data_IF_721186114345
#
_entry.id   IF_721186114345
#
_cell.length_a   1.000
_cell.length_b   1.000
_cell.length_c   1.000
_cell.angle_alpha   90.00
_cell.angle_beta   90.00
_cell.angle_gamma   90.00
#
_symmetry.space_group_name_H-M   'P 1'
#
loop_
_entity.id
_entity.type
_entity.pdbx_description
1 polymer ?
#
# COMPACT_ATOMS: atom_id res chain seq x y z
N UNK A 1 -53.59 5.13 -10.81
CA UNK A 1 -52.33 6.11 -10.49
C UNK A 1 -51.36 5.78 -9.38
N UNK A 2 -50.69 4.39 -9.39
CA UNK A 2 -50.13 3.63 -7.51
C UNK A 2 -49.14 2.88 -7.80
N UNK A 3 -48.84 2.77 -9.23
CA UNK A 3 -47.75 2.10 -9.25
C UNK A 3 -46.14 2.91 -9.74
N UNK A 4 -46.40 4.01 -9.49
CA UNK A 4 -45.26 4.64 -9.49
C UNK A 4 -44.27 4.73 -8.12
N UNK A 5 -44.86 4.77 -7.44
CA UNK A 5 -43.73 5.24 -6.06
C UNK A 5 -43.27 3.65 -5.77
N UNK A 6 -43.24 2.63 -6.22
CA UNK A 6 -42.54 1.39 -5.53
C UNK A 6 -41.55 1.04 -6.07
N UNK A 7 -41.24 1.81 -7.41
CA UNK A 7 -40.30 1.55 -7.86
C UNK A 7 -39.40 2.61 -8.16
N UNK A 8 -39.29 3.82 -7.20
CA UNK A 8 -38.49 4.70 -6.86
C UNK A 8 -37.58 3.79 -5.74
N UNK A 9 -38.49 4.16 -4.55
CA UNK A 9 -38.09 2.90 -3.45
C UNK A 9 -36.94 1.80 -3.76
N UNK A 10 -36.80 1.24 -4.84
CA UNK A 10 -35.93 -0.19 -5.45
C UNK A 10 -34.93 0.58 -6.03
N UNK A 11 -34.94 1.45 -6.45
CA UNK A 11 -33.67 2.18 -7.09
C UNK A 11 -32.30 2.49 -6.07
N UNK A 12 -33.21 3.38 -5.33
CA UNK A 12 -32.70 4.08 -4.05
C UNK A 12 -31.88 3.11 -3.06
N UNK A 13 -32.49 1.60 -2.62
CA UNK A 13 -31.87 0.69 -1.85
C UNK A 13 -30.75 -0.35 -2.45
N UNK A 14 -30.35 0.40 -3.69
CA UNK A 14 -28.96 -0.45 -4.81
C UNK A 14 -27.92 0.42 -4.86
N UNK A 15 -27.89 1.18 -4.18
CA UNK A 15 -26.17 2.16 -3.83
C UNK A 15 -25.99 2.28 -2.21
N UNK A 16 -26.01 0.76 -1.73
CA UNK A 16 -25.30 0.89 -0.55
C UNK A 16 -23.82 0.70 -1.17
N UNK A 17 -22.65 2.00 -0.69
CA UNK A 17 -21.69 1.91 -0.88
C UNK A 17 -21.33 0.26 -0.32
N UNK A 18 -20.28 -0.41 -1.39
CA UNK A 18 -19.82 -1.48 -0.44
C UNK A 18 -18.34 -0.72 -0.42
N UNK A 19 -17.90 -0.55 1.18
CA UNK A 19 -16.78 -0.26 1.48
C UNK A 19 -15.38 -1.24 0.39
N UNK A 20 -15.05 -0.24 -0.62
CA UNK A 20 -14.46 -0.70 -1.66
C UNK A 20 -12.79 0.05 -0.22
N UNK A 21 -12.31 -1.46 -0.50
CA UNK A 21 -10.87 -1.63 0.34
C UNK A 21 -10.15 -0.83 -0.10
N UNK A 22 -9.51 0.09 0.32
CA UNK A 22 -8.92 1.20 -0.85
C UNK A 22 -7.62 0.73 -1.32
N UNK A 23 -6.97 0.01 -0.30
CA UNK A 23 -5.91 -0.78 -0.35
C UNK A 23 -5.88 -1.85 -0.13
N UNK A 24 -5.73 -2.81 -0.96
CA UNK A 24 -5.90 -4.66 -0.87
C UNK A 24 -4.57 -5.38 -1.16
N UNK A 25 -3.69 -4.23 -1.22
CA UNK A 25 -2.00 -4.87 -1.57
C UNK A 25 -1.33 -3.97 -0.57
N UNK A 26 -0.27 -4.44 -0.84
CA UNK A 26 0.90 -4.09 0.38
C UNK A 26 2.08 -2.79 -0.51
N UNK A 27 2.79 -3.33 -1.39
CA UNK A 27 3.38 -2.85 -2.08
C UNK A 27 2.52 -1.66 -3.26
N UNK A 28 2.05 -2.30 -3.78
CA UNK A 28 0.97 -2.15 -5.11
C UNK A 28 -0.10 -1.06 -5.08
N UNK A 29 -0.11 0.21 -5.34
CA UNK A 29 -1.65 0.98 -5.11
C UNK A 29 -2.13 1.24 -6.28
N UNK A 30 -3.49 1.14 -5.67
CA UNK A 30 -4.57 1.36 -6.75
C UNK A 30 -4.96 2.54 -6.97
N UNK A 31 -5.86 3.22 -7.95
CA UNK A 31 -6.05 4.42 -8.30
C UNK A 31 -6.92 4.53 -7.38
N UNK A 32 -8.11 4.32 -6.40
CA UNK A 32 -8.87 4.35 -5.43
C UNK A 32 -8.11 5.54 -4.34
N UNK A 33 -8.84 6.44 -4.06
CA UNK A 33 -8.32 7.33 -2.92
C UNK A 33 -9.11 7.91 -2.10
N UNK A 34 -8.18 7.90 -0.76
CA UNK A 34 -8.94 8.20 0.61
C UNK A 34 -10.19 8.85 0.53
N UNK A 35 -11.54 8.88 1.00
CA UNK A 35 -12.68 9.65 1.07
C UNK A 35 -12.30 11.05 1.21
N UNK A 36 -13.12 12.68 0.91
CA UNK A 36 -12.47 13.60 1.56
C UNK A 36 -13.25 13.45 2.77
N UNK A 37 -12.57 13.96 3.63
CA UNK A 37 -12.79 14.47 5.14
C UNK A 37 -12.45 12.88 5.77
N UNK A 38 -12.18 11.84 5.42
CA UNK A 38 -11.91 10.57 6.13
C UNK A 38 -10.27 10.57 6.66
N UNK A 39 -10.03 9.97 7.33
CA UNK A 39 -8.47 9.96 7.77
C UNK A 39 -8.54 8.26 7.93
N UNK A 40 -7.67 7.33 7.27
CA UNK A 40 -7.39 6.19 7.55
C UNK A 40 -5.89 6.04 8.49
N UNK A 41 -5.90 4.85 9.59
CA UNK A 41 -4.84 4.89 10.10
C UNK A 41 -4.34 2.97 10.36
N UNK A 42 -3.27 3.35 9.44
CA UNK A 42 -2.43 2.12 9.09
C UNK A 42 -1.53 1.49 9.54
N UNK A 43 -1.13 0.36 10.40
CA UNK A 43 -0.05 0.03 11.06
C UNK A 43 0.51 -1.94 9.84
N UNK A 44 1.61 -1.35 9.23
CA UNK A 44 2.42 -2.17 8.19
C UNK A 44 3.34 -2.59 9.12
N UNK A 45 3.71 -4.17 8.65
CA UNK A 45 4.75 -4.57 9.13
C UNK A 45 5.63 -5.77 8.24
N UNK A 46 6.49 -5.80 7.97
CA UNK A 46 7.31 -6.71 7.51
C UNK A 46 8.36 -7.89 7.97
N UNK A 47 7.94 -9.47 7.91
CA UNK A 47 9.24 -10.18 8.60
C UNK A 47 9.76 -10.89 7.75
N UNK A 48 11.09 -10.67 7.94
CA UNK A 48 11.64 -11.59 6.57
C UNK A 48 13.06 -12.48 7.83
N UNK A 49 13.99 -12.62 6.91
CA UNK A 49 14.85 -13.55 7.19
C UNK A 49 15.85 -14.02 6.19
N UNK A 50 16.76 -12.26 6.13
CA UNK A 50 18.15 -12.85 4.74
C UNK A 50 19.01 -13.56 5.56
N UNK A 51 19.05 -14.26 3.96
CA UNK A 51 20.67 -15.25 4.08
C UNK A 51 21.45 -14.99 5.11
N UNK A 52 22.01 -15.70 5.47
CA UNK A 52 23.04 -15.37 6.42
C UNK A 52 22.99 -14.00 7.87
N UNK A 53 21.80 -13.57 8.09
CA UNK A 53 21.25 -12.67 8.74
C UNK A 53 20.13 -13.16 9.92
N UNK A 54 20.13 -12.06 10.55
CA UNK A 54 19.21 -12.24 12.03
C UNK A 54 17.64 -11.79 11.78
N UNK A 55 16.80 -12.19 12.05
CA UNK A 55 15.06 -11.85 11.40
C UNK A 55 15.30 -10.52 12.32
N UNK A 56 14.02 -9.77 11.15
CA UNK A 56 14.10 -8.26 11.08
C UNK A 56 12.30 -8.46 11.38
N UNK A 57 11.93 -7.17 11.82
CA UNK A 57 10.26 -6.94 11.85
C UNK A 57 10.97 -5.66 11.39
N UNK A 58 10.24 -4.96 10.12
CA UNK A 58 10.33 -3.46 9.57
C UNK A 58 8.51 -3.79 10.03
N UNK A 59 8.45 -1.83 10.60
CA UNK A 59 7.28 -1.40 10.66
C UNK A 59 6.97 0.00 10.24
N UNK A 60 5.73 0.20 9.94
CA UNK A 60 5.47 1.28 9.72
C UNK A 60 4.15 1.96 10.35
N UNK A 61 3.73 3.18 10.19
CA UNK A 61 2.32 3.77 10.87
C UNK A 61 2.60 4.75 9.93
N UNK A 62 1.20 5.00 8.74
CA UNK A 62 0.40 5.68 8.08
C UNK A 62 -0.67 6.06 8.54
N UNK A 63 -0.99 7.85 8.15
CA UNK A 63 -1.93 8.29 8.58
C UNK A 63 -2.17 9.15 7.07
N UNK A 64 -3.16 8.17 6.47
CA UNK A 64 -3.79 8.58 4.75
C UNK A 64 -5.22 9.82 5.70
N UNK A 65 -5.02 10.84 4.49
CA UNK A 65 -6.10 11.67 4.58
C UNK A 65 -6.51 11.92 3.54
N UNK A 66 -7.78 12.28 3.34
CA UNK A 66 -8.51 12.46 2.16
C UNK A 66 -8.72 14.25 2.01
N UNK A 67 -8.22 14.85 1.32
CA UNK A 67 -8.30 16.30 1.08
C UNK A 67 -9.04 16.89 0.11
N UNK A 68 -9.16 16.17 -1.02
CA UNK A 68 -9.89 16.08 -2.07
C UNK A 68 -10.17 14.78 -2.56
N UNK A 69 -11.72 14.70 -3.42
CA UNK A 69 -11.58 13.80 -4.63
C UNK A 69 -11.13 13.19 -5.44
N UNK A 70 -9.81 13.92 -5.44
CA UNK A 70 -7.93 14.09 -6.39
C UNK A 70 -7.13 13.84 -5.53
N UNK A 71 -7.38 14.36 -4.59
CA UNK A 71 -6.09 14.59 -4.02
C UNK A 71 -6.26 13.95 -2.21
N UNK A 72 -5.24 13.00 -2.03
CA UNK A 72 -5.07 11.76 -0.69
C UNK A 72 -3.91 12.60 -0.59
N UNK A 73 -3.09 12.75 0.91
CA UNK A 73 -2.16 12.92 1.49
C UNK A 73 -1.52 11.84 2.35
N UNK A 74 -0.45 11.22 2.54
CA UNK A 74 -0.53 10.31 3.63
C UNK A 74 1.06 11.03 4.32
N UNK A 75 0.85 10.42 5.87
CA UNK A 75 2.37 10.85 6.68
C UNK A 75 2.71 9.45 7.18
N UNK A 76 4.51 8.91 7.04
CA UNK A 76 4.78 7.54 7.69
C UNK A 76 5.30 8.26 8.59
N UNK A 77 5.13 6.96 9.56
CA UNK A 77 6.51 7.11 10.80
C UNK A 77 7.42 5.65 10.54
N UNK A 78 8.05 5.33 10.13
CA UNK A 78 8.98 4.39 10.21
C UNK A 78 10.03 3.70 10.91
N UNK A 79 9.98 2.38 11.35
CA UNK A 79 10.97 1.89 12.36
C UNK A 79 11.13 0.72 12.39
N UNK A 80 12.59 -0.29 12.62
CA UNK A 80 12.60 -1.83 13.04
C UNK A 80 13.06 -1.87 13.81
N UNK A 81 12.92 -3.47 13.57
CA UNK A 81 13.65 -4.20 14.99
C UNK A 81 14.56 -5.37 14.04
N UNK A 82 15.70 -5.76 14.49
CA UNK A 82 16.43 -6.95 14.47
C UNK A 82 16.96 -7.89 15.50
N UNK A 83 16.61 -8.99 15.54
CA UNK A 83 17.04 -9.86 16.15
C UNK A 83 18.12 -9.79 16.59
N UNK A 84 18.85 -10.23 18.10
CA UNK A 84 20.30 -9.91 18.92
C UNK A 84 21.19 -8.49 17.99
N UNK A 85 20.09 -7.56 17.86
CA UNK A 85 21.00 -6.31 17.17
C UNK A 85 19.66 -4.94 18.41
N UNK A 86 18.63 -4.29 17.66
CA UNK A 86 18.57 -3.53 18.22
C UNK A 86 16.38 -3.08 17.48
N UNK A 87 16.30 -2.20 18.31
CA UNK A 87 14.89 -1.31 17.80
C UNK A 87 15.67 0.10 17.72
N UNK A 88 14.96 0.76 16.58
CA UNK A 88 15.52 2.02 15.69
C UNK A 88 13.93 2.36 15.27
N UNK A 89 14.19 3.95 15.66
CA UNK A 89 13.40 4.72 14.04
C UNK A 89 14.27 4.91 13.13
N UNK A 90 13.79 4.79 11.88
CA UNK A 90 14.21 4.98 11.07
C UNK A 90 14.05 6.03 10.14
N UNK A 91 12.70 6.69 9.70
CA UNK A 91 12.65 8.05 9.54
C UNK A 91 11.25 8.32 9.18
N UNK A 92 11.13 9.03 8.63
CA UNK A 92 9.41 9.45 8.23
C UNK A 92 9.48 9.84 6.67
N UNK A 93 8.28 9.04 5.62
CA UNK A 93 7.78 9.82 4.70
C UNK A 93 6.81 10.93 4.50
N UNK A 94 6.51 11.70 3.46
CA UNK A 94 5.07 11.97 3.17
C UNK A 94 4.89 12.36 2.12
N UNK A 95 3.45 11.71 1.37
CA UNK A 95 3.46 11.41 0.27
C UNK A 95 2.41 12.02 0.16
N UNK A 96 2.14 12.33 -1.33
CA UNK A 96 1.03 12.81 -2.08
C UNK A 96 0.22 12.37 -3.49
N UNK A 97 -0.76 11.77 -3.45
CA UNK A 97 -1.37 11.14 -4.88
C UNK A 97 -2.46 12.14 -5.36
N UNK A 98 -2.48 12.19 -6.68
CA UNK A 98 -3.53 13.39 -7.37
C UNK A 98 -3.87 12.23 -8.45
N UNK A 99 -5.33 12.28 -8.58
CA UNK A 99 -5.90 11.84 -9.89
C UNK A 99 -6.87 12.80 -10.20
N UNK A 100 -5.99 12.80 -11.86
CA UNK A 100 -6.80 13.60 -13.05
C UNK A 100 -8.45 13.16 -13.29
N UNK A 101 -8.25 12.05 -13.02
CA UNK A 101 -9.85 12.00 -13.93
C UNK A 101 -10.83 11.18 -12.61
N UNK A 102 -11.65 12.29 -12.77
CA UNK A 102 -12.52 12.55 -11.40
C UNK A 102 -13.59 11.21 -11.71
N UNK A 103 -13.77 11.02 -12.96
CA UNK A 103 -14.97 9.66 -13.10
C UNK A 103 -14.05 8.07 -13.50
N UNK A 104 -14.51 7.51 -13.38
CA UNK A 104 -14.00 5.68 -13.43
C UNK A 104 -13.56 5.97 -14.86
N UNK A 105 -12.34 5.36 -15.59
CA UNK A 105 -12.44 4.81 -17.11
C UNK A 105 -12.16 3.62 -16.98
N UNK A 106 -11.74 3.25 -18.08
CA UNK A 106 -11.25 1.52 -18.18
C UNK A 106 -9.57 1.82 -17.76
N UNK A 107 -8.85 2.61 -17.69
CA UNK A 107 -7.50 2.53 -17.27
C UNK A 107 -7.55 3.99 -16.39
N UNK A 108 -7.35 4.26 -15.07
CA UNK A 108 -7.59 5.43 -14.03
C UNK A 108 -6.07 5.37 -13.37
N UNK A 109 -5.76 6.80 -14.59
CA UNK A 109 -3.97 7.55 -13.97
C UNK A 109 -4.06 7.63 -12.49
N UNK A 110 -3.15 7.31 -11.82
CA UNK A 110 -3.16 8.76 -10.50
C UNK A 110 -1.54 9.05 -10.29
N UNK A 111 -1.17 10.28 -10.18
CA UNK A 111 0.18 10.97 -9.86
C UNK A 111 0.40 10.68 -8.56
N UNK A 112 1.54 10.23 -8.41
CA UNK A 112 2.53 9.95 -6.29
C UNK A 112 3.66 10.62 -6.68
N UNK A 113 3.70 11.34 -5.66
CA UNK A 113 5.00 11.88 -5.55
C UNK A 113 4.93 12.05 -3.74
N UNK A 114 6.33 11.19 -3.19
CA UNK A 114 7.01 11.13 -1.94
C UNK A 114 7.91 11.60 -1.84
N UNK A 115 8.02 12.62 -0.73
CA UNK A 115 9.61 13.14 0.29
C UNK A 115 9.97 11.80 1.23
N UNK A 116 10.65 11.37 1.31
CA UNK A 116 11.33 10.61 1.82
C UNK A 116 12.64 11.10 3.08
N UNK A 117 12.30 11.09 3.99
CA UNK A 117 14.16 10.88 5.18
C UNK A 117 14.22 10.29 6.15
N UNK A 118 14.66 8.86 5.80
CA UNK A 118 14.99 7.77 6.33
C UNK A 118 16.18 7.36 6.82
N UNK A 119 16.25 6.59 7.28
CA UNK A 119 17.45 5.58 7.09
C UNK A 119 17.43 3.97 6.42
N UNK A 120 18.84 3.22 6.56
CA UNK A 120 18.45 1.92 5.76
C UNK A 120 17.43 1.16 6.60
N UNK A 121 16.66 1.15 5.92
CA UNK A 121 14.81 0.54 6.34
C UNK A 121 14.67 -1.29 5.88
N UNK A 122 14.12 -1.74 6.72
CA UNK A 122 13.51 -3.14 6.70
C UNK A 122 12.08 -2.68 6.56
N UNK A 123 11.59 -1.92 6.61
CA UNK A 123 10.12 -1.79 6.42
C UNK A 123 9.66 -2.57 5.12
N UNK A 124 10.58 -2.38 4.05
CA UNK A 124 10.24 -2.53 2.58
C UNK A 124 9.15 -2.13 1.87
N UNK A 125 8.39 -1.24 1.59
CA UNK A 125 7.61 -0.98 0.81
C UNK A 125 7.21 -1.52 -0.66
N UNK A 126 8.29 -0.47 -1.49
CA UNK A 126 8.41 -1.22 -2.53
C UNK A 126 10.39 -1.59 -2.74
N UNK A 127 10.81 -2.06 -3.61
CA UNK A 127 11.71 -2.32 -4.26
C UNK A 127 12.61 -1.64 -5.12
N UNK A 128 13.13 -0.63 -5.43
CA UNK A 128 13.98 0.52 -6.52
C UNK A 128 15.45 0.02 -6.92
N UNK A 129 15.45 0.26 -7.68
CA UNK A 129 16.69 0.38 -8.17
C UNK A 129 17.61 -1.08 -8.28
N UNK A 130 18.68 -1.45 -6.97
CA UNK A 130 19.27 -2.47 -6.82
C UNK A 130 19.11 -2.93 -5.74
N UNK A 131 18.18 -2.47 -4.86
CA UNK A 131 17.89 -2.92 -3.31
C UNK A 131 17.79 -4.49 -3.58
N UNK A 132 18.22 -4.87 -2.42
CA UNK A 132 18.29 -6.52 -1.99
C UNK A 132 18.65 -6.93 -0.74
N UNK A 133 19.10 -8.45 -1.33
CA UNK A 133 19.48 -8.96 0.20
C UNK A 133 20.63 -7.90 0.82
N UNK A 134 21.66 -7.08 0.12
CA UNK A 134 22.74 -6.65 1.31
C UNK A 134 22.56 -5.36 1.82
N UNK A 135 21.25 -4.71 1.50
CA UNK A 135 20.76 -3.79 2.29
C UNK A 135 20.39 -4.11 3.74
N UNK A 136 19.67 -5.69 3.88
CA UNK A 136 19.34 -6.42 4.89
C UNK A 136 19.80 -6.69 5.74
N UNK A 137 21.37 -6.85 5.09
CA UNK A 137 22.56 -7.08 6.42
C UNK A 137 22.83 -6.18 7.02
N UNK A 138 22.72 -4.68 6.68
CA UNK A 138 23.25 -3.57 7.36
C UNK A 138 22.72 -3.95 8.68
N UNK A 139 23.75 -3.37 9.93
CA UNK A 139 22.83 -3.74 10.89
C UNK A 139 22.73 -2.27 11.72
N UNK A 140 21.62 -2.43 12.94
CA UNK A 140 20.74 -1.26 12.79
C UNK A 140 21.81 0.02 13.01
N UNK A 141 22.67 -0.30 14.34
CA UNK A 141 23.80 0.68 14.62
C UNK A 141 24.63 1.59 13.64
N UNK A 142 24.26 1.12 12.54
CA UNK A 142 25.29 1.68 11.23
C UNK A 142 23.78 2.37 10.58
N UNK A 143 22.66 1.79 10.20
CA UNK A 143 21.37 2.31 9.03
C UNK A 143 21.43 3.16 10.34
N UNK A 144 21.01 3.32 11.63
CA UNK A 144 20.70 4.84 11.24
C UNK A 144 21.51 6.08 11.12
N UNK A 145 23.15 5.49 11.11
CA UNK A 145 23.39 6.62 10.62
C UNK A 145 23.88 6.92 8.92
N UNK A 146 23.53 6.17 8.50
CA UNK A 146 23.00 6.48 6.75
C UNK A 146 21.96 7.19 6.92
N UNK A 147 21.49 8.44 6.63
CA UNK A 147 20.52 9.21 6.25
C UNK A 147 20.58 9.21 5.45
N UNK A 148 19.34 9.31 4.05
CA UNK A 148 18.56 9.39 2.97
C UNK A 148 17.56 10.22 2.82
N UNK A 149 17.69 11.14 1.54
CA UNK A 149 16.68 12.22 1.50
C UNK A 149 16.24 12.16 0.03
N UNK A 150 15.30 11.52 -0.70
CA UNK A 150 14.49 11.11 -1.87
C UNK A 150 13.14 11.71 -1.84
N UNK A 151 13.15 11.58 -3.15
CA UNK A 151 12.10 12.27 -3.97
C UNK A 151 11.57 10.43 -4.96
N UNK A 152 10.65 10.19 -4.26
CA UNK A 152 10.10 9.06 -5.42
C UNK A 152 8.79 9.63 -6.13
N UNK A 153 8.68 9.25 -7.10
CA UNK A 153 7.59 9.71 -8.30
C UNK A 153 6.87 7.90 -8.44
N UNK A 154 5.27 7.71 -8.65
CA UNK A 154 5.22 6.66 -9.46
C UNK A 154 3.71 6.95 -10.40
N UNK A 155 3.94 6.90 -11.24
CA UNK A 155 2.59 6.28 -12.08
C UNK A 155 2.39 4.92 -12.01
N UNK A 156 0.15 5.67 -11.43
CA UNK A 156 -0.06 4.14 -10.76
C UNK A 156 -1.38 4.23 -12.38
N UNK A 157 -1.57 3.00 -12.64
CA UNK A 157 -2.31 2.79 -13.37
C UNK A 157 -3.23 1.62 -12.59
N UNK A 158 -4.97 2.10 -12.49
CA UNK A 158 -5.80 1.21 -11.89
C UNK A 158 -7.19 1.10 -12.63
N UNK A 159 -7.60 -0.37 -12.76
CA UNK A 159 -8.40 -0.31 -13.93
C UNK A 159 -9.33 -1.63 -12.67
N UNK A 160 -10.99 -1.08 -13.11
CA UNK A 160 -11.54 -2.10 -12.49
C UNK A 160 -12.75 -2.50 -13.15
N UNK A 161 -12.66 -3.63 -13.36
CA UNK A 161 -13.41 -4.64 -14.19
C UNK A 161 -14.36 -6.30 -13.79
N UNK A 162 -15.79 -5.83 -13.44
CA UNK A 162 -16.50 -7.25 -13.06
C UNK A 162 -15.66 -7.54 -11.80
N UNK A 163 -15.76 -6.56 -11.01
CA UNK A 163 -15.07 -6.92 -9.47
C UNK A 163 -13.93 -7.47 -9.23
N UNK A 164 -13.09 -7.16 -10.67
CA UNK A 164 -11.31 -7.75 -10.31
C UNK A 164 -11.22 -5.97 -10.34
N UNK A 165 -10.01 -5.92 -9.42
CA UNK A 165 -9.17 -4.42 -9.31
C UNK A 165 -7.77 -5.44 -10.14
N UNK A 166 -7.31 -4.33 -11.11
CA UNK A 166 -5.68 -4.66 -11.36
C UNK A 166 -5.08 -3.37 -11.49
N UNK A 167 -3.93 -3.54 -11.17
CA UNK A 167 -3.57 -2.48 -10.67
C UNK A 167 -1.91 -2.08 -11.20
N UNK A 168 -0.95 -1.13 -11.90
CA UNK A 168 0.44 -1.40 -12.29
C UNK A 168 0.98 -0.17 -12.11
N UNK A 169 2.36 -0.22 -11.36
CA UNK A 169 3.31 1.00 -10.74
C UNK A 169 4.36 0.94 -11.59
N UNK A 170 4.25 2.15 -11.92
CA UNK A 170 5.68 2.51 -12.89
C UNK A 170 6.59 3.29 -11.58
N UNK A 171 7.72 2.78 -11.47
CA UNK A 171 8.30 3.80 -10.04
C UNK A 171 9.99 4.81 -10.40
N UNK A 172 10.09 6.23 -10.19
CA UNK A 172 10.82 6.27 -10.21
C UNK A 172 11.51 7.22 -8.74
N UNK A 173 12.48 7.40 -8.82
CA UNK A 173 13.04 7.31 -7.32
C UNK A 173 14.55 8.13 -7.40
N UNK A 174 14.38 9.16 -6.62
CA UNK A 174 16.07 9.87 -6.92
C UNK A 174 15.92 10.45 -5.50
N UNK A 175 17.54 9.96 -5.01
CA UNK A 175 18.37 10.56 -3.97
C UNK A 175 18.95 11.52 -4.50
N UNK A 176 18.75 12.63 -2.82
CA UNK A 176 19.07 13.78 -3.42
C UNK A 176 20.43 14.06 -3.27
N UNK A 177 21.39 13.03 -2.87
CA UNK A 177 22.47 12.79 -2.52
C UNK A 177 23.54 12.91 -4.15
N UNK A 178 23.48 13.02 -4.86
CA UNK A 178 24.06 12.60 -6.16
C UNK A 178 23.68 11.59 -6.58
N UNK A 179 23.17 10.41 -5.96
CA UNK A 179 22.50 8.85 -6.73
C UNK A 179 22.22 9.05 -8.31
N UNK A 180 21.96 7.93 -8.62
CA UNK A 180 21.90 8.10 -10.22
C UNK A 180 19.72 7.96 -10.20
N UNK A 181 19.20 8.19 -10.92
CA UNK A 181 18.15 7.83 -10.82
C UNK A 181 17.80 6.31 -10.38
N UNK A 182 16.64 5.79 -10.00
CA UNK A 182 16.60 3.99 -10.02
C UNK A 182 14.63 3.72 -10.31
N UNK A 183 14.62 3.05 -10.35
CA UNK A 183 13.31 2.41 -11.32
C UNK A 183 13.03 1.29 -10.68
N UNK A 184 11.72 1.35 -10.05
CA UNK A 184 11.32 -0.05 -10.02
C UNK A 184 9.65 -0.04 -10.47
N UNK A 185 9.06 -1.28 -10.09
CA UNK A 185 7.53 -1.68 -10.72
C UNK A 185 6.68 -2.42 -9.33
N UNK A 186 5.44 -2.33 -9.61
CA UNK A 186 4.78 -3.15 -8.61
C UNK A 186 3.27 -3.32 -9.47
N UNK A 187 2.84 -4.77 -9.51
CA UNK A 187 1.93 -4.90 -10.18
C UNK A 187 0.50 -5.81 -9.14
N UNK A 188 -0.39 -5.51 -9.16
CA UNK A 188 -1.15 -6.28 -8.94
C UNK A 188 -2.64 -6.89 -9.08
N UNK A 189 -3.51 -7.96 -8.75
CA UNK A 189 -4.78 -7.78 -9.03
C UNK A 189 -5.61 -8.89 -7.98
N UNK A 190 -6.61 -8.11 -7.23
CA UNK A 190 -7.67 -8.55 -6.30
C UNK A 190 -8.94 -8.50 -6.73
N UNK A 191 -9.45 -9.23 -6.23
CA UNK A 191 -11.21 -9.57 -5.95
C UNK A 191 -11.69 -9.95 -4.62
N UNK A 192 -12.88 -9.01 -4.06
CA UNK A 192 -14.04 -9.51 -3.42
C UNK A 192 -14.16 -11.32 -3.86
N UNK A 193 -14.28 -12.05 -2.57
CA UNK A 193 -14.50 -13.49 -3.28
C UNK A 193 -16.36 -13.55 -3.16
N UNK A 194 -16.99 -12.20 -3.04
CA UNK A 194 -18.30 -12.41 -3.14
C UNK A 194 -18.91 -10.87 -3.44
N UNK A 195 -19.43 -10.23 -4.71
CA UNK A 195 -19.57 -9.47 -5.24
C UNK A 195 -20.87 -8.79 -4.22
N UNK A 196 -21.57 -9.41 -4.31
CA UNK A 196 -22.97 -8.86 -3.22
C UNK A 196 -23.15 -9.11 -2.21
N UNK A 197 -23.64 -8.43 -1.58
CA UNK A 197 -23.25 -8.60 -0.39
C UNK A 197 -24.58 -9.61 0.31
N UNK A 198 -24.44 -10.33 1.56
CA UNK A 198 -25.14 -10.93 2.22
C UNK A 198 -26.82 -10.10 2.80
N UNK A 199 -27.65 -11.09 2.89
CA UNK A 199 -28.75 -10.89 3.66
C UNK A 199 -28.94 -10.64 5.05
N UNK A 200 -27.74 -11.27 5.49
CA UNK A 200 -27.84 -10.79 6.96
C UNK A 200 -26.23 -10.62 7.64
N UNK A 201 -26.44 -9.71 8.01
CA UNK A 201 -24.65 -9.36 9.11
C UNK A 201 -24.09 -10.75 9.37
N UNK A 202 -23.03 -10.02 8.71
CA UNK A 202 -22.14 -11.77 9.39
C UNK A 202 -20.19 -11.18 9.02
N UNK A 203 -19.75 -11.41 10.13
CA UNK A 203 -18.52 -11.03 10.64
C UNK A 203 -17.22 -11.60 9.46
N UNK A 204 -17.50 -12.91 8.79
CA UNK A 204 -16.94 -13.75 8.09
C UNK A 204 -17.59 -14.27 6.69
N UNK A 205 -18.64 -13.43 6.25
CA UNK A 205 -19.39 -13.82 5.44
C UNK A 205 -17.80 -13.08 4.00
N UNK A 206 -18.28 -14.23 2.96
CA UNK A 206 -17.30 -14.28 1.95
C UNK A 206 -17.06 -12.94 0.82
N UNK A 207 -18.40 -11.70 1.22
CA UNK A 207 -18.13 -10.06 0.80
C UNK A 207 -17.24 -9.62 1.50
N UNK A 208 -16.63 -10.05 2.93
CA UNK A 208 -15.59 -9.21 3.76
C UNK A 208 -14.30 -9.30 3.37
N UNK A 209 -14.24 -10.48 2.46
CA UNK A 209 -12.55 -11.34 1.95
C UNK A 209 -12.13 -10.21 0.74
N UNK A 210 -11.15 -9.87 0.37
CA UNK A 210 -10.56 -10.17 -1.08
C UNK A 210 -9.23 -10.92 -1.02
N UNK A 211 -9.22 -11.84 -1.95
CA UNK A 211 -8.24 -12.25 -1.84
C UNK A 211 -7.16 -11.62 -3.87
N UNK A 212 -5.95 -11.60 -3.59
CA UNK A 212 -5.21 -11.05 -4.89
C UNK A 212 -4.07 -11.71 -4.89
N UNK A 213 -3.33 -10.80 -5.59
CA UNK A 213 -1.77 -11.51 -6.22
C UNK A 213 -1.18 -10.64 -6.72
N UNK A 214 0.10 -10.00 -6.02
CA UNK A 214 0.83 -8.92 -5.95
C UNK A 214 2.45 -9.38 -6.48
N UNK A 215 2.97 -8.64 -7.17
CA UNK A 215 4.65 -8.82 -7.96
C UNK A 215 4.88 -7.27 -7.83
N UNK A 216 6.47 -7.36 -7.62
CA UNK A 216 7.40 -6.46 -7.23
C UNK A 216 8.33 -6.21 -7.67
N UNK A 217 9.38 -5.58 -7.79
CA UNK A 217 10.80 -5.42 -7.94
C UNK A 217 11.42 -4.29 -8.90
N UNK A 218 13.01 -4.37 -8.46
CA UNK A 218 13.65 -3.54 -8.85
C UNK A 218 13.69 -3.47 -10.61
N UNK A 219 14.19 -1.92 -11.42
CA UNK A 219 14.27 -2.25 -12.35
C UNK A 219 15.91 -1.65 -12.89
N UNK A 220 16.59 -1.16 -11.49
CA UNK A 220 17.81 -0.63 -11.77
C UNK A 220 17.98 0.71 -11.71
N UNK A 221 19.21 1.33 -12.34
CA UNK A 221 19.66 2.42 -12.24
C UNK A 221 19.41 2.94 -14.02
N UNK A 222 19.23 4.27 -14.36
CA UNK A 222 19.61 4.91 -15.31
C UNK A 222 20.69 4.58 -16.04
N UNK A 223 22.02 3.55 -15.47
CA UNK A 223 23.33 3.34 -16.29
C UNK A 223 23.20 1.71 -16.09
N UNK A 224 22.54 1.01 -15.68
CA UNK A 224 22.41 -0.34 -15.21
C UNK A 224 20.69 -0.76 -15.15
N UNK A 225 19.47 -0.52 -16.27
CA UNK A 225 18.23 -0.63 -16.43
C UNK A 225 18.00 -2.27 -16.97
N UNK A 226 17.63 -2.47 -16.41
CA UNK A 226 17.05 -4.08 -16.06
C UNK A 226 16.75 -4.97 -15.00
N UNK A 227 16.60 -6.16 -15.50
CA UNK A 227 16.12 -6.93 -14.19
C UNK A 227 17.77 -8.14 -13.77
N UNK A 228 18.99 -7.61 -13.99
CA UNK A 228 20.11 -7.82 -13.49
C UNK A 228 20.49 -6.95 -11.98
N UNK A 229 20.59 -7.70 -11.20
CA UNK A 229 20.81 -7.40 -9.72
C UNK A 229 19.97 -6.55 -8.82
N UNK A 230 18.77 -6.88 -9.23
CA UNK A 230 17.77 -6.67 -9.14
C UNK A 230 16.61 -7.45 -7.83
N UNK A 231 15.96 -7.11 -7.39
CA UNK A 231 15.13 -8.17 -6.00
C UNK A 231 13.35 -8.55 -6.64
N UNK A 232 13.23 -9.33 -6.53
CA UNK A 232 12.00 -9.22 -7.13
C UNK A 232 11.19 -10.40 -6.22
N UNK A 233 10.18 -9.90 -5.96
CA UNK A 233 9.17 -10.72 -5.27
C UNK A 233 7.52 -11.02 -5.78
N UNK A 234 6.89 -12.24 -5.46
CA UNK A 234 5.57 -12.47 -5.65
C UNK A 234 5.12 -13.06 -4.78
N UNK A 235 3.55 -12.64 -4.11
CA UNK A 235 2.90 -13.37 -3.19
C UNK A 235 1.31 -12.75 -2.95
N UNK A 236 0.35 -14.15 -2.97
CA UNK A 236 -0.45 -14.09 -2.63
C UNK A 236 -1.21 -12.99 -1.68
N UNK A 237 -2.41 -12.06 -2.18
CA UNK A 237 -2.87 -11.44 -0.45
C UNK A 237 -4.38 -11.33 -0.30
N UNK A 238 -4.46 -11.72 0.72
CA UNK A 238 -5.28 -11.49 1.61
C UNK A 238 -5.66 -10.95 2.46
N UNK A 239 -7.70 -9.88 2.44
CA UNK A 239 -7.75 -9.16 2.87
C UNK A 239 -8.89 -8.99 3.56
N UNK A 240 -9.09 -9.09 5.44
CA UNK A 240 -10.41 -9.25 5.82
C UNK A 240 -11.07 -7.73 6.36
N UNK A 241 -12.09 -7.16 6.32
CA UNK A 241 -12.91 -6.29 6.92
C UNK A 241 -13.61 -6.20 7.41
N UNK A 242 -14.04 -6.15 9.22
CA UNK A 242 -14.58 -6.44 9.79
C UNK A 242 -15.31 -5.48 10.01
N UNK A 243 -16.80 -5.99 10.33
CA UNK A 243 -18.19 -5.18 10.21
C UNK A 243 -17.99 -3.65 10.75
N UNK A 244 -18.33 -2.48 10.47
CA UNK A 244 -17.69 -1.45 10.87
C UNK A 244 -16.51 -1.67 11.67
N UNK A 245 -15.59 -1.97 11.65
CA UNK A 245 -13.81 -2.20 12.10
C UNK A 245 -13.33 -2.22 11.36
N UNK A 246 -12.11 -2.64 12.15
CA UNK A 246 -10.65 -2.60 10.74
C UNK A 246 -10.51 -3.20 9.96
N UNK A 247 -9.87 -3.28 8.78
CA UNK A 247 -9.12 -4.24 8.13
C UNK A 247 -8.14 -5.32 8.28
N UNK A 248 -8.02 -6.26 8.26
CA UNK A 248 -6.77 -7.19 8.62
C UNK A 248 -6.30 -7.38 7.08
N UNK A 249 -4.94 -7.41 6.99
CA UNK A 249 -4.28 -7.95 6.24
C UNK A 249 -3.10 -8.79 5.88
N UNK A 250 -2.76 -9.48 5.55
CA UNK A 250 -1.63 -10.78 5.03
C UNK A 250 -1.03 -11.02 4.07
N UNK A 251 -0.17 -11.05 3.67
CA UNK A 251 0.50 -11.75 2.23
C UNK A 251 1.68 -12.15 2.35
N UNK A 252 1.82 -13.93 2.11
CA UNK A 252 3.66 -14.42 2.91
C UNK A 252 4.14 -13.70 0.56
N UNK A 253 5.18 -13.21 0.48
CA UNK A 253 5.77 -12.83 -0.43
C UNK A 253 7.24 -13.48 -0.56
N UNK A 254 7.09 -14.67 -2.02
CA UNK A 254 8.62 -15.14 -2.04
C UNK A 254 9.44 -14.29 -3.11
N UNK A 255 10.22 -14.41 -3.05
CA UNK A 255 12.14 -13.61 -3.33
C UNK A 255 11.67 -14.85 -4.89
N UNK A 256 11.83 -14.47 -6.02
CA UNK A 256 12.11 -14.96 -7.15
C UNK A 256 14.02 -15.25 -7.93
N UNK A 257 14.66 -14.70 -6.88
CA UNK A 257 15.86 -15.02 -7.13
C UNK A 257 17.20 -14.62 -5.87
N UNK A 258 17.89 -14.76 -5.80
CA UNK A 258 19.30 -14.69 -4.99
C UNK A 258 19.81 -13.46 -4.17
N UNK A 259 18.90 -12.37 -5.32
CA UNK A 259 18.84 -10.76 -4.53
C UNK A 259 17.60 -10.74 -4.12
N UNK A 260 16.85 -11.45 -3.59
CA UNK A 260 15.42 -11.40 -3.08
C UNK A 260 15.74 -12.53 -1.87
N UNK A 261 15.17 -11.66 -0.40
CA UNK A 261 14.83 -12.58 0.46
C UNK A 261 13.72 -13.65 0.20
N UNK A 262 13.93 -14.65 0.60
CA UNK A 262 13.32 -15.67 0.02
C UNK A 262 11.98 -15.88 0.66
N UNK A 263 11.84 -15.56 1.86
CA UNK A 263 10.53 -15.09 2.34
C UNK A 263 10.27 -13.93 3.28
N UNK A 264 9.68 -13.03 2.65
CA UNK A 264 8.64 -12.16 3.40
C UNK A 264 7.56 -12.22 3.95
N UNK A 265 6.66 -12.30 5.25
CA UNK A 265 5.56 -11.84 5.58
C UNK A 265 5.29 -10.52 5.67
N UNK A 266 3.92 -10.19 5.20
CA UNK A 266 3.55 -8.86 5.60
C UNK A 266 2.12 -9.01 6.19
N UNK A 267 1.82 -8.05 7.15
CA UNK A 267 0.59 -8.12 7.74
C UNK A 267 0.60 -6.79 8.05
N UNK A 268 -1.07 -6.23 8.42
CA UNK A 268 -1.33 -4.71 8.43
C UNK A 268 -2.77 -5.08 9.03
N UNK A 269 -3.29 -3.70 9.92
CA UNK A 269 -4.06 -3.38 10.64
C UNK A 269 -4.51 -2.09 9.97
N UNK A 270 -5.60 -1.82 9.33
CA UNK A 270 -6.26 -0.74 9.00
C UNK A 270 -7.59 -0.15 9.90
N UNK A 271 -7.43 1.21 10.25
CA UNK A 271 -9.30 1.61 10.60
C UNK A 271 -9.44 2.83 9.75
N UNK A 272 -10.28 3.14 9.38
CA UNK A 272 -11.07 4.56 8.66
C UNK A 272 -11.84 5.32 9.74
N UNK A 273 -11.43 6.66 10.13
CA UNK A 273 -12.35 7.66 10.93
C UNK A 273 -13.24 8.45 9.66
N UNK A 274 -14.19 8.50 9.40
CA UNK A 274 -14.84 8.59 9.10
C UNK A 274 -15.26 10.45 9.04
N UNK A 275 -15.02 11.15 8.32
CA UNK A 275 -15.27 12.40 8.50
C UNK A 275 -14.54 13.00 9.75
N UNK A 276 -12.81 12.99 9.88
CA UNK A 276 -12.31 13.12 10.92
C UNK A 276 -12.29 14.31 11.50
N UNK A 277 -12.20 15.40 10.97
CA UNK A 277 -12.18 16.85 11.34
C UNK A 277 -13.63 17.40 11.42
N UNK A 278 -14.63 16.42 11.77
CA UNK A 278 -15.99 16.91 11.65
C UNK A 278 -16.33 16.86 13.43
N UNK A 279 -15.09 15.57 13.65
CA UNK A 279 -15.25 15.19 15.43
C UNK A 279 -15.18 16.35 16.03
N UNK A 280 -13.88 17.41 15.94
CA UNK A 280 -13.95 17.99 16.28
C UNK A 280 -14.81 19.75 16.28
N UNK A 281 -15.59 19.82 15.26
CA UNK A 281 -16.68 20.82 15.28
C UNK A 281 -17.89 20.68 15.75
N UNK A 282 -18.32 19.51 16.25
CA UNK A 282 -19.69 19.32 16.65
C UNK A 282 -19.77 19.23 18.22
N UNK A 283 -19.18 20.31 18.49
CA UNK A 283 -19.07 20.45 20.40
C UNK A 283 -19.56 22.34 20.12
N UNK A 284 -20.56 22.57 19.30
CA UNK A 284 -21.52 23.80 19.38
C UNK A 284 -23.13 23.28 19.47
#
# INVERSE_FOLDING_TARGET
MKTSAISVLLILAAALPAAAQERPYFVTYSHEMEEPGNLDIEVFNAVGKPPGANRFLGSNIEFEYGVKTWWTSEFYLDGQATANDSTIFTGYRWENRFRPLLREHWINPVIYVEFENTSADKALREVVGHDGVPDFLVPNWLARQDKEREIETKLILGSNYRGWNISENIIAEKNLSNDPWEFGYAWAVSRPLKLAASARKCAFCAERFQAGLEMYGGLGDRYSFGLNQTSHYVGPTVNWSAPNGPTISFSPQFGLNDYSIPRLYRFGVSYEIEQFLGIFRGGN
#
